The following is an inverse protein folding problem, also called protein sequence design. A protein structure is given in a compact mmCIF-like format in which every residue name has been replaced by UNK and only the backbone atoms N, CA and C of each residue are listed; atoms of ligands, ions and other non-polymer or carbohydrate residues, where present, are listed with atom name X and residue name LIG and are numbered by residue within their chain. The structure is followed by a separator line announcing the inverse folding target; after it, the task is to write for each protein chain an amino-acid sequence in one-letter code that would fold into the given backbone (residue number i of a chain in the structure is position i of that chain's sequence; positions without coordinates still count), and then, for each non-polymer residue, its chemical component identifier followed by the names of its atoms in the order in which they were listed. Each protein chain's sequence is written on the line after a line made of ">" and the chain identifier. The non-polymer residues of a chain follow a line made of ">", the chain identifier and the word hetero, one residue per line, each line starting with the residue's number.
data_IF_177192647145
#
_entry.id   IF_177192647145
#
_cell.length_a   1.000
_cell.length_b   1.000
_cell.length_c   1.000
_cell.angle_alpha   90.00
_cell.angle_beta   90.00
_cell.angle_gamma   90.00
#
_symmetry.space_group_name_H-M   'P 1'
#
loop_
_entity.id
_entity.type
_entity.pdbx_description
1 polymer ?
#
# COMPACT_ATOMS: atom_id res chain seq x y z
N UNK A 1 17.41 10.18 14.00
CA UNK A 1 18.22 9.05 12.73
C UNK A 1 16.68 8.77 12.33
N UNK A 2 16.63 8.85 11.22
CA UNK A 2 15.73 8.45 10.68
C UNK A 2 15.87 7.04 9.71
N UNK A 3 14.97 6.35 9.08
CA UNK A 3 14.78 5.29 8.32
C UNK A 3 13.77 5.73 7.13
N UNK A 4 14.10 5.93 6.25
CA UNK A 4 13.01 5.88 5.25
C UNK A 4 12.72 4.59 4.43
N UNK A 5 11.80 3.81 4.95
CA UNK A 5 11.28 2.24 4.06
C UNK A 5 11.16 2.69 2.28
N UNK A 6 11.28 2.20 1.25
CA UNK A 6 10.86 1.82 0.32
C UNK A 6 10.35 0.35 -0.08
N UNK A 7 10.20 0.23 -1.48
CA UNK A 7 9.52 -0.38 -2.37
C UNK A 7 8.71 -1.59 -1.78
N UNK A 8 9.03 -2.65 -1.63
CA UNK A 8 8.77 -3.87 -1.49
C UNK A 8 8.42 -3.93 0.21
N UNK A 9 9.42 -3.36 0.64
CA UNK A 9 8.84 -3.37 2.65
C UNK A 9 7.51 -2.53 2.61
N UNK A 10 7.79 -1.31 1.81
CA UNK A 10 6.80 -0.30 2.15
C UNK A 10 5.31 -0.57 1.33
N UNK A 11 5.15 -1.40 0.13
CA UNK A 11 3.95 -2.18 -0.09
C UNK A 11 3.60 -3.19 0.92
N UNK A 12 4.34 -3.87 1.61
CA UNK A 12 3.70 -4.68 2.68
C UNK A 12 3.06 -3.63 3.96
N UNK A 13 3.66 -2.87 4.19
CA UNK A 13 3.10 -2.22 5.02
C UNK A 13 1.36 -1.50 4.48
N UNK A 14 1.35 -1.12 3.72
CA UNK A 14 0.27 -0.62 2.82
C UNK A 14 -1.00 -1.82 2.61
N UNK A 15 -0.24 -2.91 2.58
CA UNK A 15 -1.45 -3.60 2.20
C UNK A 15 -1.87 -4.66 2.97
N UNK A 16 -0.94 -4.73 4.45
CA UNK A 16 -1.34 -5.29 5.77
C UNK A 16 -2.53 -4.46 6.12
N UNK A 17 -3.35 -5.23 7.38
CA UNK A 17 -4.25 -4.30 8.33
C UNK A 17 -3.52 -3.95 9.45
N UNK A 18 -2.39 -4.73 10.03
CA UNK A 18 -1.56 -3.90 11.28
C UNK A 18 -1.46 -2.48 11.07
N UNK A 19 -0.89 -2.34 9.84
CA UNK A 19 -0.11 -0.65 9.51
C UNK A 19 -1.09 0.17 9.36
N UNK A 20 -2.20 -0.37 8.77
CA UNK A 20 -3.73 0.64 8.50
C UNK A 20 -4.12 0.56 9.49
N UNK A 21 -4.17 0.06 10.52
CA UNK A 21 -5.04 0.62 12.20
C UNK A 21 -3.94 1.15 12.74
N UNK A 22 -2.72 1.51 12.23
CA UNK A 22 -1.46 2.53 12.94
C UNK A 22 -2.55 3.73 12.54
N UNK A 23 -2.42 4.01 11.21
CA UNK A 23 -3.30 5.59 11.10
C UNK A 23 -4.50 5.56 10.94
N UNK A 24 -5.41 4.74 11.15
CA UNK A 24 -7.20 4.83 10.81
C UNK A 24 -7.57 3.97 12.32
N UNK A 25 -6.56 4.46 13.51
CA UNK A 25 -7.00 3.67 14.88
C UNK A 25 -8.37 4.28 15.10
N UNK A 26 -9.12 3.37 16.25
CA UNK A 26 -10.12 3.45 16.30
C UNK A 26 -10.50 4.57 16.65
N UNK A 27 -11.46 5.69 15.90
CA UNK A 27 -11.92 6.86 16.09
C UNK A 27 -12.85 6.73 17.67
N UNK A 28 -11.85 7.01 18.83
CA UNK A 28 -12.32 7.19 20.19
C UNK A 28 -13.60 8.28 20.31
N UNK A 29 -14.87 7.84 21.08
CA UNK A 29 -15.85 8.89 21.24
C UNK A 29 -15.96 10.02 21.72
N UNK A 30 -15.34 11.49 21.36
CA UNK A 30 -15.48 12.80 22.32
C UNK A 30 -16.22 12.91 23.43
N UNK A 31 -17.67 12.18 23.25
CA UNK A 31 -18.65 12.25 24.30
C UNK A 31 -18.53 11.07 25.36
N UNK A 32 -17.70 9.77 24.59
CA UNK A 32 -18.03 8.63 25.90
C UNK A 32 -16.80 8.07 26.12
N UNK A 33 -15.56 8.72 25.37
CA UNK A 33 -14.43 7.81 25.20
C UNK A 33 -13.65 6.57 24.99
N UNK A 34 -14.69 6.06 24.72
CA UNK A 34 -14.99 4.61 24.24
C UNK A 34 -14.62 4.55 22.64
N UNK A 35 -13.91 3.42 22.08
CA UNK A 35 -13.52 2.96 20.94
C UNK A 35 -15.31 3.23 19.82
N UNK A 36 -15.34 3.92 19.03
CA UNK A 36 -16.51 3.82 18.16
C UNK A 36 -16.58 2.76 17.14
N UNK A 37 -17.69 2.04 17.65
CA UNK A 37 -17.89 0.61 16.51
C UNK A 37 -17.68 0.80 15.34
N UNK A 38 -16.60 0.55 14.72
CA UNK A 38 -16.31 0.32 13.14
C UNK A 38 -18.38 0.17 12.36
N UNK A 39 -18.40 1.50 11.94
CA UNK A 39 -19.59 1.26 11.01
C UNK A 39 -18.85 1.22 9.97
N UNK A 40 -19.01 -0.27 9.32
CA UNK A 40 -18.58 -0.57 8.32
C UNK A 40 -19.00 0.09 6.82
N UNK A 41 -18.45 0.86 6.37
CA UNK A 41 -19.43 1.33 4.92
C UNK A 41 -19.78 -0.40 4.34
N UNK A 42 -21.18 0.59 4.24
CA UNK A 42 -21.64 -0.49 3.10
C UNK A 42 -20.71 -0.95 2.09
N UNK A 43 -20.58 -1.99 1.58
CA UNK A 43 -19.73 -2.19 0.78
C UNK A 43 -20.35 -1.83 -1.10
N UNK A 44 -19.99 -0.46 -1.44
CA UNK A 44 -20.16 0.06 -2.59
C UNK A 44 -20.90 1.15 -2.47
N UNK A 45 -20.49 1.75 -1.17
CA UNK A 45 -20.90 3.26 -0.65
C UNK A 45 -20.71 3.94 -1.58
N UNK A 46 -20.89 5.38 -2.58
CA UNK A 46 -20.76 5.83 -3.65
C UNK A 46 -19.58 7.00 -3.14
N UNK A 47 -19.33 7.03 -2.08
CA UNK A 47 -18.33 8.04 -1.38
C UNK A 47 -16.85 7.80 -1.07
N UNK A 48 -16.89 6.30 -0.81
CA UNK A 48 -15.55 5.61 -0.74
C UNK A 48 -14.39 6.16 -1.83
N UNK A 49 -14.12 6.57 -3.27
CA UNK A 49 -13.15 7.29 -3.91
C UNK A 49 -13.11 8.45 -3.46
N UNK A 50 -14.35 9.30 -2.85
CA UNK A 50 -14.24 10.62 -2.46
C UNK A 50 -13.35 10.92 -1.01
N UNK A 51 -13.81 9.76 -0.09
CA UNK A 51 -13.25 9.86 1.34
C UNK A 51 -12.07 9.40 0.96
N UNK A 52 -11.38 8.16 0.33
CA UNK A 52 -9.83 8.04 -0.51
C UNK A 52 -9.45 8.97 -0.75
N UNK A 53 -9.61 9.90 -1.82
CA UNK A 53 -9.26 11.10 -1.85
C UNK A 53 -8.95 12.07 -1.15
N UNK A 54 -9.64 12.30 0.11
CA UNK A 54 -9.75 13.43 0.95
C UNK A 54 -8.44 12.83 2.33
N UNK A 55 -8.55 11.89 2.50
CA UNK A 55 -7.00 10.90 3.19
C UNK A 55 -5.97 11.14 2.11
N UNK A 56 -6.19 11.05 0.75
CA UNK A 56 -4.59 11.30 0.21
C UNK A 56 -4.16 12.49 0.05
N UNK A 57 -5.36 13.54 0.00
CA UNK A 57 -4.86 15.11 -0.62
C UNK A 57 -4.39 15.15 1.15
N UNK A 58 -4.52 15.36 2.07
CA UNK A 58 -4.05 15.35 3.32
C UNK A 58 -2.86 15.47 3.10
N UNK A 59 -2.07 13.37 2.97
CA UNK A 59 -1.23 13.69 3.15
C UNK A 59 -0.05 13.97 1.55
N UNK A 60 -0.60 14.16 0.74
CA UNK A 60 -0.24 14.38 -0.69
C UNK A 60 0.13 16.13 -0.39
N UNK A 61 -0.08 16.57 -0.24
CA UNK A 61 0.23 18.17 0.24
C UNK A 61 1.41 18.39 1.02
N UNK A 62 1.74 17.31 2.04
CA UNK A 62 3.00 17.51 3.32
C UNK A 62 4.28 17.01 2.87
N UNK A 63 5.27 17.42 3.59
CA UNK A 63 6.50 17.74 3.62
C UNK A 63 7.08 17.36 4.37
N UNK A 64 7.55 16.04 5.00
CA UNK A 64 7.89 15.78 6.21
C UNK A 64 9.40 16.55 5.74
N UNK A 65 10.17 17.36 7.68
CA UNK A 65 11.07 17.48 7.26
C UNK A 65 12.21 17.14 7.58
N UNK A 66 12.03 15.93 7.85
CA UNK A 66 12.65 14.43 7.39
C UNK A 66 13.28 14.38 6.02
N UNK A 67 12.57 14.58 5.15
CA UNK A 67 12.27 14.46 3.53
C UNK A 67 13.22 15.63 3.14
N UNK A 68 13.47 16.74 3.42
CA UNK A 68 13.77 17.71 3.44
C UNK A 68 15.17 17.74 3.92
N UNK A 69 15.73 17.38 5.06
CA UNK A 69 17.25 16.97 5.17
C UNK A 69 17.52 15.37 4.25
N UNK A 70 16.41 14.49 4.28
CA UNK A 70 17.42 13.78 3.29
C UNK A 70 17.82 14.28 1.92
N UNK A 71 17.17 15.34 1.21
CA UNK A 71 17.39 16.39 -0.11
C UNK A 71 18.81 16.68 0.28
N UNK A 72 18.76 17.77 1.41
CA UNK A 72 20.15 18.14 1.72
C UNK A 72 20.78 17.14 1.64
N UNK A 73 21.31 15.97 2.00
CA UNK A 73 22.05 14.88 2.45
C UNK A 73 22.47 14.53 1.23
N UNK A 74 21.26 14.54 0.02
CA UNK A 74 21.60 13.75 -1.46
C UNK A 74 22.52 15.07 -2.21
N UNK A 75 22.46 16.34 -1.44
CA UNK A 75 23.25 17.22 -2.67
C UNK A 75 24.58 17.64 -2.03
N UNK A 76 24.45 17.49 -0.20
CA UNK A 76 25.97 17.79 0.57
C UNK A 76 26.66 16.44 0.31
N UNK A 77 26.38 15.19 0.06
CA UNK A 77 26.92 14.27 0.45
C UNK A 77 27.13 13.16 2.01
N UNK A 78 26.36 14.06 3.20
CA UNK A 78 26.59 13.96 3.82
C UNK A 78 25.77 12.62 4.55
N UNK A 79 26.65 11.67 5.69
CA UNK A 79 25.89 10.65 5.77
C UNK A 79 24.35 10.76 6.37
N UNK A 80 23.50 10.19 5.82
CA UNK A 80 22.04 10.08 6.56
C UNK A 80 21.76 8.55 6.40
N UNK A 81 22.19 8.20 7.44
CA UNK A 81 22.41 6.55 8.07
C UNK A 81 20.39 6.15 8.24
N UNK A 82 20.62 5.35 7.87
CA UNK A 82 19.37 4.43 8.40
C UNK A 82 19.53 3.74 9.98
N UNK A 83 18.37 3.51 10.44
CA UNK A 83 18.56 2.62 11.99
C UNK A 83 18.20 1.21 11.34
N UNK A 84 19.11 0.16 11.98
CA UNK A 84 18.79 -1.44 12.11
C UNK A 84 17.66 -1.48 13.17
N UNK A 85 17.68 -0.80 14.24
CA UNK A 85 16.92 -0.84 14.98
C UNK A 85 15.32 -0.67 15.08
N UNK A 86 15.45 0.72 14.02
CA UNK A 86 14.34 1.02 13.66
C UNK A 86 13.30 -0.23 12.24
N UNK A 87 14.31 -0.46 12.15
CA UNK A 87 13.95 -1.73 10.47
C UNK A 87 13.56 -2.90 11.66
N UNK A 88 14.10 -3.24 12.51
CA UNK A 88 13.82 -4.63 13.63
C UNK A 88 12.37 -4.43 14.37
N UNK A 89 12.25 -3.05 14.38
CA UNK A 89 10.91 -2.98 15.10
C UNK A 89 9.55 -2.75 14.66
N UNK A 90 9.91 -2.33 13.12
CA UNK A 90 8.64 -2.62 11.83
C UNK A 90 8.92 -4.23 11.23
N UNK A 91 9.64 -4.99 11.53
CA UNK A 91 9.50 -6.62 11.21
C UNK A 91 8.69 -7.26 12.39
N UNK A 92 8.63 -6.91 13.74
CA UNK A 92 8.40 -7.09 14.59
C UNK A 92 6.82 -6.63 14.59
N UNK A 93 6.79 -5.26 14.49
CA UNK A 93 4.91 -4.47 14.63
C UNK A 93 4.47 -4.88 13.13
N UNK A 94 5.12 -5.35 12.01
CA UNK A 94 4.28 -6.26 10.75
C UNK A 94 4.25 -7.73 11.39
N UNK A 95 4.60 -8.40 12.53
CA UNK A 95 4.43 -9.91 12.65
C UNK A 95 3.94 -10.50 11.60
N UNK A 96 4.74 -10.38 10.94
CA UNK A 96 4.95 -11.83 10.23
C UNK A 96 4.78 -11.42 8.82
N UNK A 97 3.77 -10.21 8.51
CA UNK A 97 3.59 -9.08 7.44
C UNK A 97 4.38 -8.84 6.42
N UNK A 98 5.50 -8.46 7.33
CA UNK A 98 6.27 -7.77 6.83
C UNK A 98 7.80 -8.84 7.15
N UNK A 99 8.24 -8.73 5.58
CA UNK A 99 9.67 -9.82 5.19
C UNK A 99 10.85 -8.51 5.83
N UNK A 100 11.95 -9.63 6.45
CA UNK A 100 13.23 -9.07 6.79
C UNK A 100 14.10 -9.60 5.53
N UNK A 101 14.77 -8.73 5.00
CA UNK A 101 15.39 -7.40 5.44
C UNK A 101 14.64 -6.24 4.86
N UNK A 102 14.58 -5.51 5.77
CA UNK A 102 13.74 -4.07 5.53
C UNK A 102 14.39 -3.44 4.61
N UNK A 103 13.72 -3.02 3.33
CA UNK A 103 14.18 -2.19 2.36
C UNK A 103 14.29 -1.05 2.44
N UNK A 104 15.37 0.14 2.49
CA UNK A 104 15.50 1.41 3.29
C UNK A 104 15.96 2.04 1.91
N UNK A 105 15.84 3.46 1.58
CA UNK A 105 16.22 4.60 0.57
C UNK A 105 17.65 5.37 1.56
N UNK A 106 18.35 5.38 0.81
CA UNK A 106 19.54 6.37 1.63
C UNK A 106 19.87 7.07 0.00
N UNK A 107 20.11 8.51 0.20
CA UNK A 107 20.38 9.71 -0.08
C UNK A 107 21.82 9.25 -1.55
N UNK A 108 22.94 8.85 -0.55
CA UNK A 108 24.30 8.73 -1.51
C UNK A 108 25.10 7.65 -0.55
N UNK A 109 26.10 7.61 -1.42
CA UNK A 109 26.61 6.48 -0.76
C UNK A 109 27.51 6.03 0.74
N UNK A 110 27.48 7.21 0.98
CA UNK A 110 28.33 7.09 2.41
C UNK A 110 27.60 6.87 3.50
N UNK A 111 26.16 6.80 3.06
CA UNK A 111 24.53 6.90 4.13
C UNK A 111 24.09 5.04 3.88
N UNK A 112 25.19 4.27 2.77
CA UNK A 112 24.85 3.00 2.91
C UNK A 112 24.87 2.13 4.55
N UNK A 113 24.24 1.40 5.31
CA UNK A 113 24.35 0.55 5.64
C UNK A 113 23.28 -1.13 5.65
N UNK A 114 24.17 -2.37 5.81
CA UNK A 114 23.66 -3.22 5.29
C UNK A 114 23.71 -3.98 6.84
N UNK A 115 22.77 -4.35 7.50
CA UNK A 115 22.86 -5.48 8.45
C UNK A 115 21.51 -6.50 8.36
N UNK A 116 21.66 -7.63 8.89
CA UNK A 116 20.96 -8.52 9.29
C UNK A 116 19.25 -8.18 8.72
N UNK A 117 18.97 -7.25 8.91
CA UNK A 117 17.18 -6.70 9.52
C UNK A 117 17.08 -5.70 8.32
N UNK A 118 18.27 -4.99 7.72
CA UNK A 118 18.23 -4.07 6.63
C UNK A 118 19.01 -3.91 5.60
N UNK A 119 18.24 -3.50 4.57
CA UNK A 119 19.28 -3.03 3.59
C UNK A 119 19.10 -2.39 2.58
N UNK A 120 19.87 -1.31 2.11
CA UNK A 120 20.14 0.26 1.56
C UNK A 120 20.12 0.39 0.24
N UNK A 121 19.17 0.85 -0.19
CA UNK A 121 18.96 1.34 -1.83
C UNK A 121 19.40 2.72 -2.28
N UNK A 122 20.71 2.61 -3.15
CA UNK A 122 20.49 4.27 -3.38
C UNK A 122 19.85 5.04 -3.94
N UNK A 123 19.26 6.28 -3.49
CA UNK A 123 18.06 6.97 -4.46
C UNK A 123 18.53 8.88 -4.25
N UNK A 124 19.49 9.14 -4.82
CA UNK A 124 19.52 10.54 -4.98
C UNK A 124 18.57 11.65 -5.31
N UNK A 125 17.20 10.70 -6.10
CA UNK A 125 16.20 11.71 -6.52
C UNK A 125 15.68 12.16 -5.38
N UNK A 126 15.45 13.62 -5.62
CA UNK A 126 14.80 14.23 -4.82
C UNK A 126 13.31 13.58 -4.64
N UNK A 127 12.73 13.59 -3.79
CA UNK A 127 10.96 12.91 -3.31
C UNK A 127 10.36 14.34 -4.21
N UNK A 128 9.36 13.50 -4.44
CA UNK A 128 8.09 14.65 -4.74
C UNK A 128 7.25 14.87 -3.25
N UNK A 129 6.85 15.61 -3.47
CA UNK A 129 5.69 15.95 -2.20
C UNK A 129 4.18 15.21 -1.95
N UNK A 130 4.72 14.44 -0.97
CA UNK A 130 4.03 13.61 -0.32
C UNK A 130 4.36 12.32 -0.89
N UNK A 131 5.69 12.15 -0.86
CA UNK A 131 6.12 10.74 -1.25
C UNK A 131 6.51 10.10 0.31
N UNK A 132 6.57 10.41 1.15
CA UNK A 132 6.39 9.88 2.59
C UNK A 132 5.44 9.75 3.93
N UNK A 133 5.24 9.28 4.39
CA UNK A 133 4.18 8.92 5.71
C UNK A 133 5.32 8.79 6.79
N UNK A 134 4.87 9.05 7.77
CA UNK A 134 5.65 8.96 8.92
C UNK A 134 4.96 7.53 9.81
N UNK A 135 5.71 6.65 9.73
CA UNK A 135 5.38 5.07 10.42
C UNK A 135 4.84 5.32 12.14
N UNK A 136 4.77 4.04 12.39
CA UNK A 136 4.13 4.57 14.29
C UNK A 136 5.41 4.24 14.89
N UNK A 137 5.98 5.42 15.70
CA UNK A 137 7.25 5.68 16.34
C UNK A 137 8.03 6.61 15.94
N UNK A 138 8.95 6.67 16.85
CA UNK A 138 9.73 8.01 15.81
C UNK A 138 11.27 7.27 15.20
N UNK A 139 11.47 8.16 14.24
CA UNK A 139 12.69 8.12 12.77
C UNK A 139 12.39 6.91 12.32
N UNK A 140 10.74 6.81 11.62
CA UNK A 140 10.57 5.93 10.55
C UNK A 140 9.41 6.36 9.74
N UNK A 141 10.26 7.07 7.92
CA UNK A 141 9.31 7.72 7.34
C UNK A 141 8.79 6.23 6.41
N UNK A 142 7.83 6.40 5.83
CA UNK A 142 7.39 4.65 4.84
C UNK A 142 6.87 5.32 3.62
N UNK A 143 7.53 5.11 2.27
CA UNK A 143 7.27 5.17 0.99
C UNK A 143 5.69 5.49 1.07
N UNK A 144 4.78 6.43 0.85
CA UNK A 144 3.36 6.80 0.32
C UNK A 144 3.26 5.74 -0.54
N UNK A 145 1.63 5.36 -0.49
CA UNK A 145 1.04 4.63 -1.32
C UNK A 145 1.44 4.89 -3.27
N UNK A 146 1.31 5.76 -3.71
CA UNK A 146 1.59 6.31 -4.54
C UNK A 146 3.19 6.17 -4.86
N UNK A 147 4.08 6.62 -3.95
CA UNK A 147 5.73 6.37 -4.27
C UNK A 147 5.78 5.11 -4.21
N UNK A 148 5.23 4.56 -3.54
CA UNK A 148 5.51 2.40 -4.10
C UNK A 148 5.27 2.06 -5.11
N UNK A 149 3.93 2.86 -5.46
CA UNK A 149 3.58 2.14 -6.89
C UNK A 149 5.04 2.74 -8.25
N UNK A 150 5.51 4.32 -7.95
CA UNK A 150 6.23 4.34 -8.53
C UNK A 150 7.62 3.62 -8.93
N UNK A 151 8.00 3.75 -7.29
CA UNK A 151 9.34 2.99 -7.22
C UNK A 151 9.40 1.50 -7.85
N UNK A 152 8.35 0.52 -7.69
CA UNK A 152 8.55 -0.62 -8.09
C UNK A 152 7.49 -1.00 -9.67
N UNK A 153 7.58 0.49 -10.20
CA UNK A 153 6.67 0.94 -11.62
C UNK A 153 7.88 -0.06 -12.87
N UNK A 154 9.44 -0.22 -12.45
CA UNK A 154 10.04 -0.41 -13.29
C UNK A 154 10.83 -2.12 -12.93
N UNK A 155 10.20 -2.49 -11.90
CA UNK A 155 10.49 -3.89 -11.08
C UNK A 155 9.19 -4.79 -11.20
N UNK A 156 8.32 -4.34 -11.25
CA UNK A 156 6.96 -5.29 -11.73
C UNK A 156 6.49 -5.02 -13.18
N UNK A 157 5.91 -6.07 -13.52
CA UNK A 157 5.34 -6.48 -14.94
C UNK A 157 3.87 -5.69 -15.12
N UNK A 158 3.94 -4.92 -15.28
CA UNK A 158 2.58 -3.97 -15.98
C UNK A 158 1.30 -4.71 -15.64
N UNK A 159 0.78 -5.83 -15.55
CA UNK A 159 -0.74 -6.53 -14.85
C UNK A 159 -0.10 -6.47 -13.76
N UNK A 160 0.64 -7.03 -12.98
CA UNK A 160 1.45 -6.84 -11.25
C UNK A 160 1.40 -5.32 -10.62
N UNK A 161 2.04 -4.33 -11.36
CA UNK A 161 1.63 -2.84 -11.40
C UNK A 161 0.14 -2.51 -10.88
N UNK A 162 -0.49 -2.69 -11.74
CA UNK A 162 -1.92 -3.05 -12.43
C UNK A 162 -2.51 -3.17 -10.68
N UNK A 163 -2.19 -4.64 -10.73
CA UNK A 163 -2.48 -5.23 -9.28
C UNK A 163 -2.28 -4.90 -7.93
N UNK A 164 -0.77 -4.04 -7.95
CA UNK A 164 -0.66 -3.53 -6.86
C UNK A 164 -1.62 -2.21 -6.58
N UNK A 165 -1.65 -1.38 -7.63
CA UNK A 165 -2.59 -0.42 -7.59
C UNK A 165 -3.40 0.05 -7.09
N UNK A 166 -4.49 -1.34 -8.09
CA UNK A 166 -5.82 -1.91 -7.33
C UNK A 166 -5.79 -2.20 -6.11
N UNK A 167 -5.03 -3.08 -5.29
CA UNK A 167 -4.69 -3.21 -4.08
C UNK A 167 -4.68 -2.19 -2.85
N UNK A 168 -4.04 -1.27 -3.25
CA UNK A 168 -3.88 -0.26 -2.58
C UNK A 168 -4.98 0.95 -2.30
N UNK A 169 -6.05 1.18 -3.50
CA UNK A 169 -7.34 1.46 -3.83
C UNK A 169 -8.14 0.80 -3.42
N UNK A 170 -8.07 -0.68 -2.98
CA UNK A 170 -9.12 -1.73 -2.66
C UNK A 170 -9.88 -1.52 -1.01
N UNK A 171 -11.16 -1.88 -0.92
CA UNK A 171 -11.63 -2.13 0.61
C UNK A 171 -11.14 -3.75 0.77
N UNK A 172 -10.15 -4.14 0.36
CA UNK A 172 -9.77 -5.53 1.21
C UNK A 172 -8.27 -4.80 1.77
N UNK A 173 -7.91 -6.04 2.47
CA UNK A 173 -6.27 -5.93 3.16
C UNK A 173 -6.34 -7.13 3.84
N UNK A 174 -4.67 -7.68 3.95
CA UNK A 174 -4.24 -8.81 4.00
C UNK A 174 -3.94 -8.74 5.81
N UNK A 175 -4.17 -9.99 6.30
CA UNK A 175 -3.44 -10.45 7.72
C UNK A 175 -3.27 -12.01 7.47
N UNK A 176 -2.43 -12.59 8.84
CA UNK A 176 -2.46 -13.22 9.19
C UNK A 176 -3.77 -13.92 10.11
N UNK A 177 -3.45 -15.34 9.26
CA UNK A 177 -4.97 -15.93 10.21
C UNK A 177 -4.44 -17.46 10.30
N UNK A 178 -5.31 -17.84 11.33
CA UNK A 178 -5.35 -19.32 11.81
C UNK A 178 -5.99 -19.89 10.55
N UNK A 179 -5.56 -20.95 9.30
CA UNK A 179 -6.68 -21.48 8.68
C UNK A 179 -6.87 -23.21 8.95
N UNK A 180 -7.87 -23.87 8.82
CA UNK A 180 -7.97 -25.23 8.80
C UNK A 180 -7.59 -25.72 7.97
N UNK A 181 -6.73 -26.21 8.11
CA UNK A 181 -6.20 -27.11 6.50
C UNK A 181 -6.66 -28.90 6.55
N UNK A 182 -7.18 -29.43 5.88
CA UNK A 182 -7.95 -31.13 6.02
C UNK A 182 -6.85 -31.40 4.99
N UNK A 183 -6.19 -31.99 6.09
CA UNK A 183 -5.22 -33.25 5.57
C UNK A 183 -5.79 -34.58 5.93
N UNK A 184 -5.70 -35.27 4.14
CA UNK A 184 -5.84 -36.85 4.31
C UNK A 184 -4.56 -37.56 4.48
N UNK A 185 -4.74 -38.47 5.83
CA UNK A 185 -3.94 -39.38 6.17
C UNK A 185 -4.08 -40.82 5.84
N UNK A 186 -3.60 -41.82 6.37
CA UNK A 186 -4.18 -43.32 6.33
C UNK A 186 -5.08 -43.49 7.62
N UNK A 187 -5.11 -42.72 8.52
CA UNK A 187 -5.87 -42.61 10.19
C UNK A 187 -7.25 -42.00 9.81
N UNK A 188 -7.56 -41.48 8.42
CA UNK A 188 -8.30 -40.32 7.86
C UNK A 188 -8.27 -38.97 7.35
N UNK A 189 -9.36 -38.51 7.98
CA UNK A 189 -9.22 -36.78 7.59
C UNK A 189 -8.68 -36.16 9.03
N UNK A 190 -7.51 -35.33 8.69
CA UNK A 190 -7.00 -34.67 10.17
C UNK A 190 -7.57 -33.18 9.57
N UNK A 191 -7.63 -32.15 10.54
CA UNK A 191 -7.76 -30.45 10.71
C UNK A 191 -5.92 -30.45 11.35
N UNK A 192 -5.37 -29.50 10.31
CA UNK A 192 -4.18 -29.12 11.00
C UNK A 192 -4.71 -27.38 11.09
N UNK A 193 -4.22 -26.73 11.60
CA UNK A 193 -4.15 -25.24 11.91
C UNK A 193 -3.04 -24.81 11.31
N UNK A 194 -2.84 -23.92 10.34
CA UNK A 194 -2.18 -23.16 9.45
C UNK A 194 -1.94 -21.79 9.70
N UNK A 195 -0.87 -21.03 10.29
CA UNK A 195 -1.15 -19.43 10.18
C UNK A 195 -0.54 -19.37 8.61
N UNK A 196 -1.36 -18.39 7.99
CA UNK A 196 -1.14 -18.12 6.64
C UNK A 196 -1.64 -16.66 6.33
N UNK A 197 -1.03 -15.63 5.19
CA UNK A 197 -2.15 -14.40 4.96
C UNK A 197 -3.26 -14.86 4.03
N UNK A 198 -4.22 -14.31 4.71
CA UNK A 198 -5.40 -14.27 4.14
C UNK A 198 -5.89 -13.29 4.20
N UNK A 199 -6.77 -12.86 2.82
CA UNK A 199 -7.13 -11.60 2.78
C UNK A 199 -8.71 -11.43 3.33
N UNK A 200 -9.01 -10.06 3.95
CA UNK A 200 -10.45 -9.41 4.38
C UNK A 200 -10.51 -8.53 3.68
N UNK A 201 -11.95 -8.59 3.79
CA UNK A 201 -12.86 -7.12 3.05
C UNK A 201 -13.58 -6.49 4.27
N UNK A 202 -13.64 -5.18 3.81
CA UNK A 202 -14.71 -4.13 4.51
C UNK A 202 -13.27 -3.47 5.47
N UNK A 203 -12.07 -3.08 4.66
CA UNK A 203 -11.79 -1.94 4.87
C UNK A 203 -12.57 -0.44 4.93
N UNK A 204 -12.52 0.22 5.98
CA UNK A 204 -13.28 1.06 5.84
C UNK A 204 -13.10 2.52 4.93
N UNK A 205 -12.06 3.11 4.62
CA UNK A 205 -11.10 3.92 3.74
C UNK A 205 -10.34 3.13 2.64
N UNK A 206 -9.85 2.80 1.65
CA UNK A 206 -8.54 2.62 1.13
C UNK A 206 -7.42 3.71 1.29
N UNK A 207 -6.16 3.03 1.35
CA UNK A 207 -5.57 3.63 1.84
C UNK A 207 -4.56 4.66 0.62
N UNK A 208 -5.11 4.73 -0.56
CA UNK A 208 -5.46 5.39 -1.71
C UNK A 208 -6.88 5.57 -2.57
N UNK A 209 -6.54 6.48 -3.97
CA UNK A 209 -7.10 6.50 -4.52
C UNK A 209 -6.59 5.93 -6.27
N UNK A 210 -7.72 6.02 -7.22
CA UNK A 210 -6.79 6.36 -8.61
C UNK A 210 -6.68 7.49 -8.58
N UNK A 211 -7.62 8.52 -8.15
CA UNK A 211 -7.19 10.00 -8.11
C UNK A 211 -6.01 10.55 -7.45
N UNK A 212 -5.55 10.00 -6.45
CA UNK A 212 -4.22 10.26 -6.16
C UNK A 212 -3.09 9.45 -6.72
N UNK A 213 -2.98 8.45 -7.49
CA UNK A 213 -1.96 7.57 -8.14
C UNK A 213 -1.92 7.96 -9.30
N UNK A 214 -2.88 8.84 -9.96
CA UNK A 214 -2.88 9.76 -10.99
C UNK A 214 -2.05 10.73 -10.77
N UNK A 215 -2.48 11.53 -9.90
CA UNK A 215 -1.79 12.92 -9.71
C UNK A 215 -0.58 12.58 -9.72
N UNK A 216 0.02 11.83 -8.48
CA UNK A 216 1.45 11.38 -8.67
C UNK A 216 1.92 11.48 -9.74
N UNK A 217 1.56 10.05 -10.79
CA UNK A 217 2.14 9.65 -11.62
C UNK A 217 2.24 10.72 -12.93
N UNK A 218 1.18 11.87 -12.91
CA UNK A 218 1.10 13.04 -13.72
C UNK A 218 2.75 14.20 -12.70
N UNK A 219 2.84 13.97 -12.06
CA UNK A 219 4.28 14.51 -11.86
C UNK A 219 5.53 13.72 -11.87
N UNK A 220 5.38 13.19 -12.08
CA UNK A 220 6.19 11.79 -12.26
C UNK A 220 6.97 11.30 -13.69
N UNK A 221 5.77 12.29 -14.72
CA UNK A 221 5.24 11.75 -16.22
C UNK A 221 6.84 12.13 -17.10
N UNK A 222 7.56 13.09 -17.04
CA UNK A 222 9.44 12.85 -17.27
C UNK A 222 9.83 11.55 -17.44
N UNK A 223 9.69 10.74 -16.39
CA UNK A 223 10.42 9.58 -15.98
C UNK A 223 9.86 8.42 -16.31
N UNK A 224 10.32 7.38 -16.69
CA UNK A 224 10.03 6.22 -17.39
C UNK A 224 9.28 5.12 -16.42
N UNK A 225 9.68 5.36 -15.13
CA UNK A 225 8.59 4.92 -13.94
C UNK A 225 7.34 5.65 -14.21
N UNK A 226 7.21 6.81 -14.31
CA UNK A 226 6.36 7.59 -14.34
C UNK A 226 5.08 7.32 -15.43
N UNK A 227 5.51 6.66 -16.35
CA UNK A 227 5.11 6.71 -17.13
C UNK A 227 4.70 4.78 -17.34
N UNK A 228 5.45 4.36 -16.82
CA UNK A 228 5.20 3.10 -16.54
C UNK A 228 4.07 3.23 -15.30
N UNK A 229 3.76 3.52 -14.23
CA UNK A 229 2.64 4.08 -13.49
C UNK A 229 1.84 4.35 -13.94
N UNK A 230 1.71 5.47 -14.75
CA UNK A 230 0.69 5.75 -15.66
C UNK A 230 -0.17 5.21 -16.24
N UNK A 231 0.85 4.26 -16.69
CA UNK A 231 0.29 3.08 -17.59
C UNK A 231 -0.73 1.83 -16.82
N UNK A 232 -0.04 1.03 -15.65
CA UNK A 232 -1.12 0.78 -14.92
C UNK A 232 -2.40 1.44 -14.40
N UNK A 233 -2.22 2.35 -13.36
CA UNK A 233 -3.47 3.22 -13.37
C UNK A 233 -4.50 3.22 -14.30
N UNK A 234 -3.93 3.53 -15.81
CA UNK A 234 -4.82 3.58 -16.44
C UNK A 234 -5.93 1.95 -16.64
N UNK A 235 -5.18 1.09 -15.87
CA UNK A 235 -5.54 -0.32 -16.35
C UNK A 235 -6.74 -0.46 -14.69
N UNK A 236 -5.94 -0.06 -13.70
CA UNK A 236 -6.39 -0.52 -12.42
C UNK A 236 -7.96 0.38 -12.16
N UNK A 237 -8.33 -0.25 -11.20
CA UNK A 237 -10.32 -0.02 -10.63
C UNK A 237 -9.82 0.53 -9.18
N UNK A 238 -10.68 1.32 -8.77
CA UNK A 238 -10.77 1.72 -7.50
C UNK A 238 -12.13 0.69 -6.90
N UNK A 239 -11.89 0.54 -5.50
CA UNK A 239 -13.30 0.29 -4.64
C UNK A 239 -13.41 -1.80 -4.47
N UNK A 240 -12.67 -2.44 -5.13
CA UNK A 240 -12.47 -4.14 -5.15
C UNK A 240 -12.34 -4.19 -4.30
N UNK A 241 -13.18 -5.24 -3.56
CA UNK A 241 -13.28 -5.87 -2.32
C UNK A 241 -12.87 -7.78 -2.11
N UNK A 242 -12.20 -7.82 -3.37
CA UNK A 242 -11.40 -9.01 -2.92
C UNK A 242 -9.88 -8.82 -3.54
N UNK A 243 -9.40 -9.76 -3.46
CA UNK A 243 -8.37 -10.02 -4.52
C UNK A 243 -9.10 -10.89 -5.97
N UNK A 244 -10.19 -11.57 -5.44
CA UNK A 244 -10.28 -12.15 -7.06
C UNK A 244 -11.13 -11.14 -7.77
N UNK A 245 -11.91 -10.05 -7.23
CA UNK A 245 -12.77 -9.11 -7.88
C UNK A 245 -11.43 -8.05 -8.75
N UNK A 246 -10.73 -8.43 -8.05
CA UNK A 246 -9.52 -7.77 -8.24
C UNK A 246 -9.12 -8.21 -9.98
N UNK A 247 -8.09 -9.37 -9.60
CA UNK A 247 -7.83 -9.79 -11.11
C UNK A 247 -9.17 -10.07 -12.01
N UNK A 248 -10.10 -10.51 -11.28
CA UNK A 248 -11.38 -10.71 -12.63
C UNK A 248 -11.49 -9.48 -13.36
N UNK A 249 -11.51 -8.07 -12.81
CA UNK A 249 -11.43 -6.72 -13.38
C UNK A 249 -10.05 -6.19 -14.58
N UNK A 250 -9.39 -6.78 -13.97
CA UNK A 250 -7.87 -6.75 -14.89
C UNK A 250 -7.80 -7.69 -15.71
N UNK A 251 -8.50 -8.68 -15.48
CA UNK A 251 -8.71 -9.94 -17.36
C UNK A 251 -9.31 -9.39 -17.94
N UNK A 252 -10.50 -8.39 -17.44
CA UNK A 252 -11.39 -7.96 -18.55
C UNK A 252 -10.90 -6.80 -19.32
N UNK A 253 -10.28 -5.74 -18.29
CA UNK A 253 -9.50 -4.51 -18.41
C UNK A 253 -8.39 -4.78 -19.48
N UNK A 254 -7.72 -5.75 -19.26
CA UNK A 254 -5.90 -5.24 -19.70
C UNK A 254 -5.88 -5.80 -21.09
N UNK A 255 -5.29 -5.04 -22.17
CA UNK A 255 -5.27 -5.55 -23.22
C UNK A 255 -4.72 -6.79 -23.36
N UNK A 256 -5.16 -7.87 -24.53
CA UNK A 256 -4.63 -8.90 -24.75
C UNK A 256 -3.33 -10.00 -25.20
N UNK A 257 -2.27 -8.37 -25.24
CA UNK A 257 -1.27 -8.70 -25.27
C UNK A 257 -0.67 -8.65 -24.24
N UNK A 258 -1.03 -8.38 -22.86
CA UNK A 258 -0.69 -9.36 -21.47
C UNK A 258 -1.70 -10.19 -20.94
N UNK A 259 -2.47 -10.46 -21.84
CA UNK A 259 -3.39 -11.65 -21.07
C UNK A 259 -4.85 -11.32 -20.60
N UNK A 260 -4.97 -9.68 -20.89
CA UNK A 260 -6.60 -9.56 -20.97
C UNK A 260 -7.41 -9.59 -22.17
N UNK A 261 -8.78 -9.09 -22.11
CA UNK A 261 -9.65 -9.04 -23.12
C UNK A 261 -9.55 -8.05 -23.32
N UNK A 262 -9.46 -6.62 -22.68
CA UNK A 262 -9.53 -5.42 -23.73
C UNK A 262 -10.69 -4.98 -23.63
N UNK A 263 -11.46 -5.19 -22.20
CA UNK A 263 -12.85 -4.48 -22.14
C UNK A 263 -13.38 -3.17 -21.49
N UNK A 264 -14.26 -2.49 -21.58
CA UNK A 264 -14.09 -0.80 -20.94
C UNK A 264 -14.01 -1.72 -19.24
N UNK A 265 -13.60 -0.79 -18.02
CA UNK A 265 -13.26 -0.69 -17.02
C UNK A 265 -13.64 -1.17 -16.21
N UNK A 266 -14.69 -2.22 -15.37
CA UNK A 266 -15.99 -2.26 -14.83
C UNK A 266 -15.83 -1.27 -13.63
N UNK A 267 -16.91 -0.74 -13.45
CA UNK A 267 -17.30 -0.10 -11.99
C UNK A 267 -17.35 -1.30 -10.74
N UNK A 268 -16.15 -1.29 -9.76
CA UNK A 268 -16.57 -1.85 -8.46
C UNK A 268 -17.30 -1.24 -7.91
N UNK A 269 -18.58 -2.73 -7.23
CA UNK A 269 -19.41 -2.82 -6.17
C UNK A 269 -20.26 -1.07 -6.15
N UNK A 270 -20.39 -0.89 -7.14
CA UNK A 270 -21.94 0.45 -7.50
C UNK A 270 -22.82 0.09 -6.75
N UNK A 271 -23.26 1.04 -5.94
CA UNK A 271 -24.86 0.99 -5.42
C UNK A 271 -25.63 0.79 -6.68
N UNK A 272 -26.64 -0.05 -6.94
CA UNK A 272 -27.71 0.30 -8.12
C UNK A 272 -28.77 0.62 -6.52
N UNK A 273 -29.56 1.61 -7.21
CA UNK A 273 -31.13 2.21 -6.84
C UNK A 273 -31.79 1.17 -7.21
N UNK A 274 -32.60 0.35 -6.57
CA UNK A 274 -33.27 -0.89 -6.96
C UNK A 274 -34.89 -0.10 -6.16
N UNK A 275 -36.04 0.58 -7.10
CA UNK A 275 -37.32 1.29 -6.72
C UNK A 275 -37.68 -0.49 -6.35
N UNK A 276 -38.79 0.05 -5.03
CA UNK A 276 -39.11 -0.87 -4.45
C UNK A 276 -40.47 -0.87 -5.20
N UNK A 277 -40.74 -2.12 -5.97
CA UNK A 277 -42.47 -2.76 -6.21
C UNK A 277 -42.62 -2.43 -5.24
N UNK A 278 -43.86 -1.43 -5.76
CA UNK A 278 -45.11 -0.99 -4.49
C UNK A 278 -46.27 -2.31 -4.85
#
# INVERSE_FOLDING_TARGET
>A
MVTIVEGITAAQCWTCNRFYRLFFGETVSLETGNPVPKLRPPLGNPDIEERAWLLAADRLAVDCAEAIEYADAAKSGEPFKPSPQAAARLIEQGAGMVSAPVHAMVPNKASRVTAEELTSHLSSAMPIQGSFVRGCGDGLLIASPELVVLQLALRLPMPKLAELVCELCSTYYYDLAEVPQLTRGDDGLRTQLERRECAFSNRPVPVSCLRAMKWFADKASGSTAGRAMARAVRYAVDGSASPMETALALMFALPKSVGGYGLPKPQMNRVLAVDRET
#
